data_IF_637225425800
#
_entry.id   IF_637225425800
#
_cell.length_a   1.000
_cell.length_b   1.000
_cell.length_c   1.000
_cell.angle_alpha   90.00
_cell.angle_beta   90.00
_cell.angle_gamma   90.00
#
_symmetry.space_group_name_H-M   'P 1'
#
loop_
_entity.id
_entity.type
_entity.pdbx_description
1 polymer ?
#
# COMPACT_ATOMS: atom_id res chain seq x y z
N UNK A 1 -24.96 14.79 -8.37
CA UNK A 1 -24.73 13.20 -8.21
C UNK A 1 -25.48 12.31 -7.98
N UNK A 2 -25.60 11.54 -9.23
CA UNK A 2 -26.41 10.31 -8.66
C UNK A 2 -25.72 9.27 -8.39
N UNK A 3 -25.69 7.71 -8.51
CA UNK A 3 -25.34 6.39 -8.27
C UNK A 3 -24.74 6.34 -9.56
N UNK A 4 -25.00 6.04 -10.56
CA UNK A 4 -24.69 5.85 -12.00
C UNK A 4 -23.46 6.98 -12.10
N UNK A 5 -23.02 7.61 -12.18
CA UNK A 5 -21.94 8.53 -12.29
C UNK A 5 -20.79 8.19 -11.22
N UNK A 6 -21.35 7.78 -10.05
CA UNK A 6 -19.89 7.49 -9.04
C UNK A 6 -19.87 6.64 -9.77
N UNK A 7 -20.66 5.25 -10.04
CA UNK A 7 -20.23 3.88 -10.46
C UNK A 7 -19.40 3.68 -11.95
N UNK A 8 -19.90 4.74 -12.76
CA UNK A 8 -19.04 4.74 -14.11
C UNK A 8 -17.42 5.51 -13.49
N UNK A 9 -17.65 6.46 -12.61
CA UNK A 9 -16.08 7.25 -11.81
C UNK A 9 -15.29 6.10 -10.99
N UNK A 10 -16.30 4.99 -10.57
CA UNK A 10 -15.18 4.04 -9.92
C UNK A 10 -14.39 3.18 -10.23
N UNK A 11 -15.27 2.89 -11.71
CA UNK A 11 -14.94 1.78 -12.78
C UNK A 11 -13.72 2.21 -13.19
N UNK A 12 -14.07 3.83 -13.29
CA UNK A 12 -12.66 3.83 -14.44
C UNK A 12 -11.27 4.53 -13.26
N UNK A 13 -11.39 4.65 -12.06
CA UNK A 13 -10.43 4.57 -11.04
C UNK A 13 -9.53 3.04 -10.47
N UNK A 14 -10.61 2.06 -10.69
CA UNK A 14 -10.39 0.61 -11.20
C UNK A 14 -9.54 0.23 -12.30
N UNK A 15 -9.45 0.76 -13.72
CA UNK A 15 -8.64 1.05 -14.94
C UNK A 15 -7.49 1.64 -14.24
N UNK A 16 -7.33 2.99 -13.70
CA UNK A 16 -6.39 3.76 -13.52
C UNK A 16 -5.59 3.24 -12.86
N UNK A 17 -6.11 2.46 -11.63
CA UNK A 17 -5.16 1.38 -10.40
C UNK A 17 -4.16 0.30 -11.08
N UNK A 18 -5.12 -0.16 -12.43
CA UNK A 18 -4.63 -1.52 -12.52
C UNK A 18 -3.57 -1.34 -13.71
N UNK A 19 -4.08 -0.46 -14.73
CA UNK A 19 -3.14 -0.09 -15.57
C UNK A 19 -1.99 1.05 -15.59
N UNK A 20 -1.78 1.44 -14.30
CA UNK A 20 -1.11 1.88 -13.56
C UNK A 20 0.16 0.70 -13.67
N UNK A 21 -0.54 -0.13 -12.46
CA UNK A 21 0.59 -1.13 -11.91
C UNK A 21 1.31 -1.95 -13.35
N UNK A 22 0.23 -2.32 -13.99
CA UNK A 22 0.57 -3.05 -15.40
C UNK A 22 1.96 -2.45 -16.27
N UNK A 23 1.84 -0.67 -16.53
CA UNK A 23 2.37 -0.27 -17.03
C UNK A 23 3.83 0.19 -16.54
N UNK A 24 3.67 0.42 -14.86
CA UNK A 24 4.94 0.28 -14.21
C UNK A 24 5.74 -1.06 -14.21
N UNK A 25 5.11 -2.15 -14.58
CA UNK A 25 6.24 -3.23 -14.74
C UNK A 25 6.63 -3.35 -16.15
N UNK A 26 6.21 -2.64 -17.03
CA UNK A 26 6.86 -2.87 -19.05
C UNK A 26 7.75 -1.78 -18.94
N UNK A 27 7.55 -0.58 -17.76
CA UNK A 27 8.14 0.38 -17.56
C UNK A 27 8.70 1.01 -16.15
N UNK A 28 9.97 0.72 -15.77
CA UNK A 28 9.73 0.18 -14.60
C UNK A 28 10.40 1.79 -13.62
N UNK A 29 10.88 2.40 -14.62
CA UNK A 29 10.71 3.98 -14.45
C UNK A 29 9.62 4.82 -13.88
N UNK A 30 8.66 4.30 -14.38
CA UNK A 30 7.64 4.97 -13.75
C UNK A 30 7.21 4.57 -12.45
N UNK A 31 7.32 3.75 -12.19
CA UNK A 31 7.10 3.43 -10.50
C UNK A 31 7.86 3.90 -9.36
N UNK A 32 6.75 3.73 -8.40
CA UNK A 32 7.68 4.77 -6.95
C UNK A 32 8.71 3.97 -6.79
N UNK A 33 8.48 2.90 -6.89
CA UNK A 33 9.70 2.03 -5.94
C UNK A 33 11.06 2.31 -6.67
N UNK A 34 10.80 2.27 -7.75
CA UNK A 34 12.36 2.59 -8.66
C UNK A 34 12.71 3.91 -8.27
N UNK A 35 11.91 5.40 -8.18
CA UNK A 35 12.01 6.45 -7.26
C UNK A 35 12.91 6.00 -6.03
N UNK A 36 12.15 4.95 -5.33
CA UNK A 36 12.50 5.28 -3.93
C UNK A 36 14.47 4.64 -4.01
N UNK A 37 14.86 3.27 -4.68
CA UNK A 37 15.68 2.84 -5.38
C UNK A 37 17.03 3.94 -5.77
N UNK A 38 16.74 4.55 -6.73
CA UNK A 38 17.24 5.45 -7.22
C UNK A 38 17.56 6.61 -6.36
N UNK A 39 16.42 7.29 -5.25
CA UNK A 39 17.22 8.36 -4.35
C UNK A 39 17.84 7.66 -3.59
N UNK A 40 17.71 6.09 -3.42
CA UNK A 40 18.70 6.01 -2.01
C UNK A 40 20.26 5.93 -2.42
N UNK A 41 20.80 5.19 -3.99
CA UNK A 41 21.32 5.12 -4.57
C UNK A 41 22.08 6.50 -4.66
N UNK A 42 21.27 7.11 -4.94
CA UNK A 42 22.21 9.19 -5.11
C UNK A 42 22.56 9.32 -3.89
N UNK A 43 21.56 9.07 -2.74
CA UNK A 43 22.25 9.56 -1.23
C UNK A 43 23.22 8.78 -1.20
N UNK A 44 23.65 7.90 -0.73
CA UNK A 44 24.64 6.92 -0.69
C UNK A 44 25.59 7.43 -1.19
N UNK A 45 25.43 7.66 -2.55
CA UNK A 45 26.66 8.05 -3.64
C UNK A 45 27.44 9.74 -3.15
N UNK A 46 26.20 10.28 -2.84
CA UNK A 46 26.36 11.66 -2.32
C UNK A 46 27.60 11.85 -0.71
N UNK A 47 26.86 10.64 0.12
CA UNK A 47 27.29 10.46 1.36
C UNK A 47 28.93 9.90 1.27
N UNK A 48 29.53 9.31 0.33
CA UNK A 48 30.76 8.68 0.25
C UNK A 48 31.17 9.84 0.20
N UNK A 49 31.35 10.66 -1.14
CA UNK A 49 31.91 11.78 -0.96
C UNK A 49 32.40 12.75 0.27
N UNK A 50 31.26 12.57 1.03
CA UNK A 50 31.17 13.69 2.35
C UNK A 50 32.32 12.86 3.20
N UNK A 51 33.46 12.92 3.18
CA UNK A 51 34.01 12.24 4.03
C UNK A 51 34.07 12.50 5.32
N UNK A 52 34.10 13.89 5.88
CA UNK A 52 34.22 14.40 7.30
C UNK A 52 33.04 13.76 8.36
N UNK A 53 31.87 13.87 7.69
CA UNK A 53 29.83 13.64 8.30
C UNK A 53 29.55 11.84 8.23
N UNK A 54 30.01 11.66 7.52
CA UNK A 54 29.35 10.08 7.17
C UNK A 54 29.75 8.89 7.92
N UNK A 55 29.16 7.75 7.81
CA UNK A 55 29.97 6.63 8.30
C UNK A 55 30.48 5.94 7.34
N UNK A 56 29.61 6.06 6.28
CA UNK A 56 29.81 5.67 4.56
C UNK A 56 31.54 5.47 3.78
N UNK A 57 31.38 6.99 4.46
CA UNK A 57 33.29 7.21 4.21
C UNK A 57 34.59 6.58 4.44
N UNK A 58 33.98 6.23 5.90
CA UNK A 58 34.62 5.20 6.70
C UNK A 58 35.44 3.76 5.97
N UNK A 59 36.21 3.35 5.41
CA UNK A 59 36.68 2.09 4.82
C UNK A 59 36.05 0.90 4.75
N UNK A 60 36.36 0.91 6.37
CA UNK A 60 35.42 -0.85 7.03
C UNK A 60 33.92 -0.79 6.94
N UNK A 61 33.05 0.51 6.84
CA UNK A 61 31.91 0.46 6.60
C UNK A 61 31.61 0.54 5.41
N UNK A 62 32.62 0.82 4.46
CA UNK A 62 32.08 1.27 2.93
C UNK A 62 31.71 -0.11 2.23
N UNK A 63 31.86 -1.31 2.58
CA UNK A 63 32.05 -2.72 1.89
C UNK A 63 30.38 -2.82 2.03
N UNK A 64 29.63 -2.71 3.17
CA UNK A 64 28.83 -3.32 3.32
C UNK A 64 27.65 -2.68 1.90
N UNK A 65 27.81 -1.33 1.20
CA UNK A 65 26.80 -0.54 1.20
C UNK A 65 27.70 0.23 -0.49
N UNK A 66 28.44 -0.55 -0.57
CA UNK A 66 28.84 -0.37 -1.74
C UNK A 66 27.91 -1.17 -3.25
N UNK A 67 27.24 -2.58 -2.69
CA UNK A 67 26.94 -2.52 -3.84
C UNK A 67 25.61 -1.81 -4.68
N UNK A 68 24.67 -0.87 -3.87
CA UNK A 68 23.80 -0.07 -4.15
C UNK A 68 24.35 0.66 -5.10
N UNK A 69 25.60 1.45 -4.47
CA UNK A 69 26.37 2.20 -5.62
C UNK A 69 27.13 2.41 -7.09
N UNK A 70 27.31 1.01 -7.32
CA UNK A 70 28.16 0.53 -8.32
C UNK A 70 27.06 0.19 -9.39
N UNK A 71 25.73 -0.55 -9.23
CA UNK A 71 24.85 -0.61 -9.71
C UNK A 71 23.49 0.59 -10.10
N UNK A 72 23.22 1.78 -9.58
CA UNK A 72 22.95 2.53 -9.90
C UNK A 72 23.29 3.09 -10.92
N UNK A 73 24.41 3.09 -11.63
CA UNK A 73 24.73 3.38 -12.93
C UNK A 73 24.00 2.41 -13.82
N UNK A 74 23.97 1.13 -13.71
CA UNK A 74 22.98 0.86 -14.50
C UNK A 74 21.91 0.93 -14.83
N UNK A 75 21.24 1.71 -13.77
CA UNK A 75 19.66 2.08 -13.90
C UNK A 75 18.98 3.48 -14.97
N UNK A 76 18.45 3.46 -15.63
CA UNK A 76 18.14 4.53 -16.56
C UNK A 76 16.60 4.22 -16.97
N UNK A 77 15.80 5.09 -18.04
CA UNK A 77 14.47 4.73 -18.49
C UNK A 77 14.51 3.71 -19.28
N UNK A 78 15.30 3.28 -20.18
CA UNK A 78 15.32 1.69 -20.48
C UNK A 78 15.76 0.31 -19.53
N UNK A 79 15.56 0.63 -18.37
CA UNK A 79 15.90 -0.42 -17.65
C UNK A 79 14.66 -1.32 -17.51
N UNK A 80 14.77 -2.67 -17.77
CA UNK A 80 13.66 -3.82 -18.11
C UNK A 80 12.78 -4.09 -16.45
N UNK A 81 12.01 -4.90 -16.81
CA UNK A 81 11.12 -5.47 -15.54
C UNK A 81 12.40 -6.52 -15.11
N UNK A 82 13.31 -7.34 -15.47
CA UNK A 82 14.00 -8.22 -15.39
C UNK A 82 15.15 -7.85 -14.16
N UNK A 83 15.68 -7.01 -15.11
CA UNK A 83 17.25 -5.96 -14.67
C UNK A 83 16.46 -5.62 -13.48
N UNK A 84 15.51 -4.39 -13.33
CA UNK A 84 14.82 -3.99 -12.48
C UNK A 84 14.59 -4.54 -10.91
N UNK A 85 14.14 -6.16 -10.89
CA UNK A 85 13.77 -6.74 -10.02
C UNK A 85 14.54 -7.17 -9.28
N UNK A 86 15.72 -7.72 -9.96
CA UNK A 86 17.34 -8.50 -9.95
C UNK A 86 17.41 -7.23 -9.00
N UNK A 87 17.80 -5.94 -9.31
CA UNK A 87 18.99 -5.09 -9.08
C UNK A 87 17.60 -4.45 -7.59
N UNK A 88 16.28 -4.60 -7.34
CA UNK A 88 15.96 -4.80 -6.12
C UNK A 88 15.67 -5.78 -5.05
N UNK A 89 15.81 -7.08 -5.32
CA UNK A 89 16.08 -8.23 -4.94
C UNK A 89 17.58 -8.13 -4.17
N UNK A 90 18.73 -7.64 -5.39
CA UNK A 90 20.04 -7.19 -4.60
C UNK A 90 19.73 -5.99 -2.80
N UNK A 91 19.27 -4.81 -3.36
CA UNK A 91 18.58 -4.17 -2.75
C UNK A 91 18.29 -4.44 -1.42
N UNK A 92 17.46 -5.53 -1.68
CA UNK A 92 16.64 -5.94 -0.81
C UNK A 92 16.94 -6.89 0.55
N UNK A 93 18.43 -7.72 -0.12
CA UNK A 93 18.97 -8.56 0.35
C UNK A 93 18.69 -10.01 0.41
N UNK A 94 17.35 -10.20 -0.40
CA UNK A 94 16.36 -11.66 -0.03
C UNK A 94 15.52 -11.39 1.12
N UNK A 95 15.81 -10.60 2.47
CA UNK A 95 16.02 -10.74 3.37
C UNK A 95 14.67 -9.80 3.64
N UNK A 96 14.04 -8.99 3.35
CA UNK A 96 12.99 -8.03 3.62
C UNK A 96 13.55 -6.40 4.03
N UNK A 97 14.88 -6.53 3.46
CA UNK A 97 15.65 -5.16 4.37
C UNK A 97 14.89 -3.72 3.17
N UNK A 98 14.55 -3.82 2.21
CA UNK A 98 13.45 -2.78 1.41
C UNK A 98 12.27 -2.90 1.93
N UNK A 99 11.47 -3.89 2.15
CA UNK A 99 10.17 -3.96 2.67
C UNK A 99 10.03 -3.39 4.03
N UNK A 100 11.18 -3.96 5.18
CA UNK A 100 10.90 -2.90 6.22
C UNK A 100 11.34 -1.72 6.14
N UNK A 101 12.03 -0.69 5.40
CA UNK A 101 12.54 0.30 5.09
C UNK A 101 10.98 1.24 4.92
N UNK A 102 9.99 0.66 3.88
CA UNK A 102 9.08 0.61 3.74
C UNK A 102 8.20 1.19 4.59
N UNK A 103 7.85 -0.06 5.19
CA UNK A 103 6.77 -0.35 6.12
C UNK A 103 7.49 0.93 7.65
N UNK A 104 8.82 1.07 7.40
CA UNK A 104 9.04 1.68 8.66
C UNK A 104 8.46 3.47 8.17
N UNK A 105 8.82 3.93 6.80
CA UNK A 105 8.41 5.28 6.21
C UNK A 105 7.11 5.15 6.72
N UNK A 106 5.74 4.35 6.10
CA UNK A 106 4.21 4.44 6.68
C UNK A 106 4.18 4.58 8.12
N UNK A 107 4.84 4.00 9.05
CA UNK A 107 4.33 3.89 10.50
C UNK A 107 5.16 5.47 11.13
N UNK A 108 6.18 5.77 10.57
CA UNK A 108 6.35 7.43 11.02
C UNK A 108 6.18 8.38 9.92
N UNK A 109 4.99 7.91 9.44
CA UNK A 109 3.78 9.39 9.07
C UNK A 109 2.90 9.52 9.83
N UNK A 110 3.22 10.10 10.94
CA UNK A 110 1.99 10.28 11.50
C UNK A 110 2.29 12.06 11.72
N UNK A 111 1.58 12.78 10.79
CA UNK A 111 1.46 14.21 10.84
C UNK A 111 2.62 14.85 9.82
N UNK A 112 3.69 14.33 9.20
CA UNK A 112 4.16 15.02 8.17
C UNK A 112 3.85 14.81 6.99
N UNK A 113 4.09 15.66 5.96
CA UNK A 113 3.67 15.79 4.44
C UNK A 113 4.60 14.14 3.90
N UNK A 114 3.78 13.63 3.00
CA UNK A 114 4.38 12.18 2.39
C UNK A 114 5.63 12.48 1.53
N UNK A 115 5.74 13.45 1.14
CA UNK A 115 6.86 13.89 0.45
C UNK A 115 8.22 13.43 0.94
N UNK A 116 7.80 14.46 2.18
CA UNK A 116 9.16 14.57 3.24
C UNK A 116 9.32 13.63 3.75
N UNK A 117 8.37 12.27 4.21
CA UNK A 117 8.91 11.09 4.49
C UNK A 117 10.03 10.37 3.64
N UNK A 118 9.08 10.10 2.23
CA UNK A 118 9.73 9.34 1.25
C UNK A 118 11.01 10.34 0.67
N UNK A 119 11.34 11.71 1.02
CA UNK A 119 12.99 12.04 0.51
C UNK A 119 13.55 11.70 1.63
N UNK A 120 13.11 11.25 2.90
CA UNK A 120 14.15 11.11 4.13
C UNK A 120 13.93 9.22 3.98
N UNK A 121 13.38 8.29 2.86
CA UNK A 121 13.56 7.19 3.09
C UNK A 121 14.67 6.58 2.82
N UNK A 122 16.04 7.16 2.71
CA UNK A 122 17.68 6.65 3.07
C UNK A 122 17.86 6.03 4.71
N UNK A 123 16.91 7.31 5.36
CA UNK A 123 16.77 6.73 6.93
C UNK A 123 16.44 5.26 7.56
N UNK A 124 15.20 5.41 7.11
CA UNK A 124 14.51 3.89 7.23
C UNK A 124 15.03 3.02 6.55
N UNK A 125 15.84 2.80 5.40
CA UNK A 125 16.70 2.14 5.07
C UNK A 125 18.07 1.73 5.22
N UNK A 126 18.48 2.79 6.11
CA UNK A 126 19.65 2.56 7.12
C UNK A 126 19.23 1.84 8.53
N UNK A 127 18.13 1.79 8.99
CA UNK A 127 17.14 1.45 10.08
C UNK A 127 16.98 0.11 9.87
N UNK A 128 16.58 -0.53 8.65
CA UNK A 128 16.49 -1.74 8.14
C UNK A 128 17.39 -2.30 7.90
N UNK A 129 18.35 -2.32 7.45
CA UNK A 129 20.03 -2.64 7.41
C UNK A 129 20.83 -2.77 8.61
N UNK A 130 20.99 -2.39 9.28
CA UNK A 130 21.66 -1.97 10.97
C UNK A 130 20.23 -3.38 11.47
N UNK A 131 19.39 -3.13 11.40
CA UNK A 131 18.99 -4.00 12.01
C UNK A 131 18.86 -5.48 11.49
N UNK A 132 19.06 -5.93 10.46
CA UNK A 132 18.97 -7.29 9.56
C UNK A 132 20.74 -7.57 9.98
N UNK A 133 21.57 -6.69 10.37
CA UNK A 133 23.07 -6.98 10.30
C UNK A 133 23.08 -7.63 11.93
N UNK A 134 22.08 -7.51 12.70
CA UNK A 134 21.97 -7.73 13.94
C UNK A 134 22.17 -6.59 14.89
N UNK A 135 22.22 -5.55 14.24
CA UNK A 135 22.40 -4.39 15.56
C UNK A 135 21.30 -4.32 16.34
N UNK A 136 21.26 -4.52 18.11
CA UNK A 136 20.88 -3.86 18.75
C UNK A 136 19.56 -3.36 18.83
N UNK A 137 18.58 -3.19 18.96
CA UNK A 137 17.47 -1.90 18.94
C UNK A 137 18.34 -0.62 19.88
N UNK A 138 18.64 -1.05 21.09
CA UNK A 138 18.97 -0.02 22.06
C UNK A 138 19.94 0.97 21.68
N UNK A 139 21.24 0.24 20.77
CA UNK A 139 21.87 0.68 20.05
C UNK A 139 21.72 1.81 18.51
N UNK A 140 20.80 1.19 18.22
CA UNK A 140 19.58 1.77 16.95
C UNK A 140 18.78 2.91 17.84
N UNK A 141 18.85 2.96 18.91
CA UNK A 141 17.68 4.32 19.39
C UNK A 141 18.72 5.26 19.84
N UNK A 142 19.90 5.16 20.18
CA UNK A 142 20.91 6.10 20.32
C UNK A 142 21.60 6.82 19.72
N UNK A 143 21.82 6.25 18.92
CA UNK A 143 22.26 6.51 17.37
C UNK A 143 21.87 7.16 15.90
N UNK A 144 20.76 6.30 15.80
CA UNK A 144 19.56 6.88 14.77
C UNK A 144 18.59 7.27 15.28
N UNK A 145 17.37 6.82 16.06
CA UNK A 145 16.24 7.31 16.31
C UNK A 145 16.59 8.89 17.28
N UNK A 146 17.13 8.90 18.48
CA UNK A 146 17.48 9.86 19.03
C UNK A 146 16.31 10.20 20.11
N UNK A 147 16.04 10.91 20.67
CA UNK A 147 14.99 11.55 21.09
C UNK A 147 13.73 12.45 20.29
N UNK A 148 14.33 13.56 19.43
CA UNK A 148 13.61 14.57 18.76
C UNK A 148 13.98 14.04 17.18
N UNK A 149 14.59 13.54 16.74
CA UNK A 149 15.10 13.59 15.48
C UNK A 149 15.60 12.01 15.57
N UNK A 150 15.69 11.68 13.64
CA UNK A 150 16.52 10.68 13.39
C UNK A 150 17.71 11.35 12.97
N UNK A 151 18.68 10.32 12.95
CA UNK A 151 19.86 11.11 12.48
C UNK A 151 20.42 8.93 11.97
N UNK A 152 20.79 10.00 10.45
CA UNK A 152 21.50 8.65 10.02
C UNK A 152 22.78 8.93 9.86
N UNK A 153 23.72 8.01 10.84
CA UNK A 153 25.10 8.64 10.09
C UNK A 153 25.64 8.09 8.92
N UNK A 154 25.04 6.61 8.30
CA UNK A 154 25.40 6.46 7.11
C UNK A 154 25.64 7.95 6.00
N UNK A 155 24.30 8.20 5.94
CA UNK A 155 24.33 9.71 4.89
C UNK A 155 24.42 11.14 5.52
N UNK A 156 24.08 11.36 6.88
CA UNK A 156 24.78 12.13 7.53
C UNK A 156 23.28 13.19 7.16
N UNK A 157 21.74 12.22 7.06
CA UNK A 157 20.39 12.59 6.50
C UNK A 157 20.22 13.42 7.96
N UNK A 158 19.28 14.32 8.48
CA UNK A 158 18.53 14.64 9.82
C UNK A 158 17.33 14.78 9.12
N UNK A 159 16.24 13.74 10.42
CA UNK A 159 14.89 14.38 10.13
C UNK A 159 14.04 14.77 11.41
N UNK A 160 13.33 15.74 11.69
CA UNK A 160 13.31 15.93 12.95
C UNK A 160 11.39 15.45 12.62
N UNK A 161 11.46 14.17 13.47
CA UNK A 161 9.86 14.08 13.75
C UNK A 161 9.19 14.34 14.66
N UNK A 162 8.03 15.16 14.34
CA UNK A 162 7.08 15.23 15.48
C UNK A 162 6.27 14.71 16.47
N UNK A 163 7.44 13.55 17.10
CA UNK A 163 6.83 12.38 17.92
C UNK A 163 7.55 12.86 19.44
N UNK A 164 6.43 12.70 20.14
CA UNK A 164 6.83 12.83 21.36
C UNK A 164 5.85 12.01 22.22
N UNK A 165 6.92 10.99 22.71
CA UNK A 165 6.19 9.95 24.12
C UNK A 165 5.91 8.29 23.01
N UNK A 166 4.74 8.62 22.95
CA UNK A 166 3.52 7.37 22.76
C UNK A 166 4.10 6.62 21.25
N UNK A 167 4.54 6.95 20.07
CA UNK A 167 4.49 6.60 18.74
C UNK A 167 5.98 5.85 18.95
N UNK A 168 7.03 6.62 19.70
CA UNK A 168 8.51 6.18 20.13
C UNK A 168 8.39 4.85 21.06
N UNK A 169 7.48 4.22 21.66
CA UNK A 169 7.49 3.17 22.13
C UNK A 169 7.21 1.99 21.63
N UNK A 170 6.09 2.15 20.75
CA UNK A 170 5.26 1.46 19.58
C UNK A 170 6.72 0.98 18.39
N UNK A 171 7.07 1.96 18.10
CA UNK A 171 8.24 2.09 17.50
C UNK A 171 9.64 0.66 18.00
N UNK A 172 10.09 0.95 18.77
CA UNK A 172 11.17 0.43 19.55
C UNK A 172 10.32 -1.34 19.45
N UNK A 173 9.39 -0.91 20.28
CA UNK A 173 8.75 -2.98 20.42
C UNK A 173 8.65 -3.15 18.96
N UNK A 174 7.77 -2.57 18.07
CA UNK A 174 8.48 -2.74 16.62
C UNK A 174 9.64 -3.75 16.01
N UNK A 175 11.07 -2.82 16.33
CA UNK A 175 11.73 -3.16 16.09
C UNK A 175 12.30 -4.18 16.85
N UNK A 176 12.20 -4.24 18.37
CA UNK A 176 12.71 -5.72 19.00
C UNK A 176 12.07 -6.99 18.84
N UNK A 177 10.44 -6.46 18.60
CA UNK A 177 10.05 -7.66 17.73
C UNK A 177 10.54 -8.37 16.67
N UNK A 178 11.05 -7.27 15.53
CA UNK A 178 11.80 -7.50 14.60
C UNK A 178 12.90 -8.16 14.36
N UNK A 179 13.79 -7.65 15.48
CA UNK A 179 14.95 -8.55 15.94
C UNK A 179 14.94 -9.81 16.03
N UNK A 180 14.14 -10.58 16.97
CA UNK A 180 13.83 -11.63 16.82
C UNK A 180 13.44 -12.34 15.66
N UNK A 181 12.94 -12.03 14.85
CA UNK A 181 12.97 -12.46 12.90
C UNK A 181 13.97 -12.39 12.36
N UNK A 182 15.06 -11.99 12.77
CA UNK A 182 16.86 -11.62 12.18
C UNK A 182 16.51 -10.10 11.37
N UNK A 183 15.36 -9.39 12.10
CA UNK A 183 15.67 -8.04 11.38
C UNK A 183 14.83 -8.11 10.54
N UNK A 184 14.05 -8.96 9.95
CA UNK A 184 13.17 -8.69 8.80
C UNK A 184 12.22 -8.90 8.87
N UNK A 185 10.91 -8.05 8.28
CA UNK A 185 9.63 -8.10 8.52
C UNK A 185 8.71 -9.22 7.70
N UNK A 186 9.61 -9.52 6.69
CA UNK A 186 9.19 -10.57 5.77
C UNK A 186 9.33 -12.06 6.60
N UNK A 187 10.21 -12.70 7.54
CA UNK A 187 10.74 -13.70 8.32
C UNK A 187 9.36 -13.32 9.68
N UNK A 188 9.15 -12.27 10.01
CA UNK A 188 7.87 -11.99 10.81
C UNK A 188 6.78 -12.34 10.16
N UNK A 189 5.91 -12.35 9.05
CA UNK A 189 5.26 -12.41 8.24
C UNK A 189 5.12 -13.85 8.10
N UNK A 190 5.95 -14.64 7.37
CA UNK A 190 6.31 -15.86 7.28
C UNK A 190 5.82 -17.11 8.33
N UNK A 191 6.74 -16.35 9.26
CA UNK A 191 6.20 -17.34 10.52
C UNK A 191 5.19 -16.83 11.04
N UNK A 192 4.40 -16.14 11.01
CA UNK A 192 3.25 -15.73 11.68
C UNK A 192 2.07 -16.50 10.84
N UNK A 193 2.33 -16.57 9.43
CA UNK A 193 0.93 -17.46 8.58
C UNK A 193 1.25 -18.15 8.29
N UNK A 194 2.81 -18.91 8.59
CA UNK A 194 2.75 -20.31 8.73
C UNK A 194 2.00 -21.13 9.79
N UNK A 195 1.74 -20.53 10.89
CA UNK A 195 1.17 -20.86 12.05
C UNK A 195 -0.16 -20.63 11.95
N UNK A 196 -0.88 -20.13 11.09
CA UNK A 196 -2.01 -19.96 10.92
C UNK A 196 -2.96 -20.74 10.28
N UNK A 197 -4.00 -21.31 10.90
CA UNK A 197 -5.06 -22.36 10.28
C UNK A 197 -6.07 -21.84 9.59
N UNK A 198 -6.77 -20.86 9.67
CA UNK A 198 -8.20 -20.43 9.01
C UNK A 198 -6.90 -19.47 7.92
N UNK A 199 -6.42 -19.67 7.43
CA UNK A 199 -6.35 -19.30 5.83
C UNK A 199 -6.59 -19.37 4.74
N UNK A 200 -7.07 -18.86 3.89
CA UNK A 200 -8.02 -19.13 2.78
C UNK A 200 -8.03 -17.93 1.87
N UNK A 201 -8.23 -18.57 0.61
CA UNK A 201 -8.44 -17.53 -0.72
C UNK A 201 -9.16 -16.49 -0.38
N UNK A 202 -10.43 -15.94 1.04
CA UNK A 202 -11.05 -15.09 0.66
C UNK A 202 -10.20 -14.38 2.04
N UNK A 203 -10.06 -14.48 2.62
CA UNK A 203 -8.97 -14.04 3.92
C UNK A 203 -7.72 -13.73 4.21
N UNK A 204 -7.10 -13.89 3.73
CA UNK A 204 -5.06 -14.04 3.49
C UNK A 204 -4.85 -12.71 3.41
N UNK A 205 -5.29 -11.50 2.65
CA UNK A 205 -4.41 -10.24 2.99
C UNK A 205 -5.59 -9.47 4.09
N UNK A 206 -6.67 -10.12 4.73
CA UNK A 206 -7.33 -9.26 5.75
C UNK A 206 -6.39 -10.44 7.04
N UNK A 207 -5.70 -11.29 6.89
CA UNK A 207 -4.64 -11.78 7.91
C UNK A 207 -3.55 -11.51 7.93
N UNK A 208 -2.89 -11.05 6.49
CA UNK A 208 -1.74 -9.81 6.33
C UNK A 208 -2.05 -8.62 7.33
N UNK A 209 -3.07 -7.83 7.06
CA UNK A 209 -3.16 -6.86 7.98
C UNK A 209 -3.25 -7.07 9.23
N UNK A 210 -3.97 -8.11 9.75
CA UNK A 210 -3.98 -8.10 11.34
C UNK A 210 -2.72 -8.27 11.89
N UNK A 211 -2.07 -9.09 11.34
CA UNK A 211 -0.65 -9.40 11.42
C UNK A 211 0.70 -7.80 11.83
N UNK A 212 0.26 -7.56 10.68
CA UNK A 212 0.80 -5.75 10.57
C UNK A 212 0.47 -5.14 11.55
N UNK A 213 -0.95 -4.82 12.05
CA UNK A 213 -1.35 -4.22 13.18
C UNK A 213 -0.67 -4.71 14.74
N UNK A 214 -1.33 -6.31 14.47
CA UNK A 214 -0.14 -6.46 15.66
C UNK A 214 1.49 -6.01 15.86
N UNK A 215 2.13 -6.15 15.09
CA UNK A 215 3.33 -5.87 15.07
C UNK A 215 3.62 -4.52 15.60
N UNK A 216 2.86 -3.26 15.14
CA UNK A 216 3.09 -1.86 15.49
C UNK A 216 1.97 -1.16 16.17
N UNK A 217 0.67 -1.41 16.16
CA UNK A 217 -0.41 -0.90 16.92
C UNK A 217 -1.38 -1.33 17.75
N UNK A 218 -1.02 -2.25 18.23
CA UNK A 218 -1.48 -3.21 19.57
C UNK A 218 -1.13 -2.34 20.75
N UNK A 219 -1.40 -2.55 21.93
CA UNK A 219 -0.21 -1.79 23.07
C UNK A 219 0.30 -2.97 23.68
N UNK A 220 -0.72 -3.90 24.12
CA UNK A 220 -0.54 -5.17 24.34
C UNK A 220 0.66 -6.52 24.13
N UNK A 221 1.56 -7.03 24.34
CA UNK A 221 2.21 -8.13 23.99
C UNK A 221 0.97 -9.26 24.08
N UNK A 222 -0.31 -9.22 22.68
CA UNK A 222 -0.60 -10.29 22.44
C UNK A 222 0.42 -11.71 21.93
N UNK A 223 0.46 -12.36 23.41
CA UNK A 223 1.02 -13.96 22.95
C UNK A 223 0.36 -14.33 21.77
N UNK A 224 0.37 -14.37 20.37
CA UNK A 224 -0.40 -14.63 19.30
C UNK A 224 -0.69 -16.28 19.55
N UNK A 225 -2.14 -16.41 20.60
CA UNK A 225 -2.19 -18.04 20.83
C UNK A 225 -3.38 -18.36 19.78
N UNK A 226 -3.73 -17.33 19.02
CA UNK A 226 -4.96 -17.74 17.67
C UNK A 226 -5.07 -16.23 16.65
N UNK A 227 -4.63 -16.07 15.92
CA UNK A 227 -4.09 -14.97 14.74
C UNK A 227 -5.80 -15.03 13.99
N UNK A 228 -6.52 -15.91 13.92
CA UNK A 228 -7.61 -16.07 13.63
C UNK A 228 -8.97 -14.96 14.35
N UNK A 229 -8.74 -15.56 16.09
CA UNK A 229 -9.68 -15.00 16.76
C UNK A 229 -9.61 -13.56 16.93
N UNK A 230 -7.39 -13.26 16.37
CA UNK A 230 -7.39 -11.63 16.81
C UNK A 230 -8.34 -10.97 15.41
N UNK A 231 -8.18 -11.35 14.81
CA UNK A 231 -8.64 -10.91 13.16
C UNK A 231 -10.11 -11.05 13.19
N UNK A 232 -10.66 -11.70 13.76
CA UNK A 232 -12.61 -11.95 13.93
C UNK A 232 -13.03 -10.35 14.93
N UNK A 233 -11.93 -10.86 15.80
CA UNK A 233 -12.52 -9.66 17.18
C UNK A 233 -12.51 -8.30 17.28
N UNK A 234 -10.83 -8.52 16.85
CA UNK A 234 -10.52 -7.05 15.83
C UNK A 234 -11.19 -6.54 14.77
N UNK A 235 -12.12 -7.38 14.05
CA UNK A 235 -12.69 -6.94 12.99
C UNK A 235 -11.90 -6.92 11.72
N UNK A 236 -10.87 -7.30 11.56
CA UNK A 236 -10.12 -7.61 10.46
C UNK A 236 -10.80 -8.99 9.14
N UNK A 237 -11.14 -9.75 9.94
CA UNK A 237 -12.17 -10.95 9.52
C UNK A 237 -13.30 -10.08 9.18
N UNK A 238 -14.08 -10.20 7.87
CA UNK A 238 -15.76 -9.18 8.05
C UNK A 238 -16.33 -11.37 8.12
N UNK A 239 -17.45 -10.69 8.68
CA UNK A 239 -18.65 -11.81 8.50
C UNK A 239 -19.36 -11.93 6.99
N UNK A 240 -18.99 -13.05 6.69
CA UNK A 240 -19.54 -13.72 5.31
C UNK A 240 -20.90 -12.82 4.60
N UNK A 241 -21.41 -13.30 5.83
CA UNK A 241 -23.27 -13.07 5.74
C UNK A 241 -23.36 -11.86 6.66
N UNK A 242 -23.10 -10.24 6.36
CA UNK A 242 -23.96 -9.31 7.14
C UNK A 242 -25.61 -9.41 6.57
N UNK A 243 -26.21 -9.10 7.47
CA UNK A 243 -27.82 -8.91 7.31
C UNK A 243 -27.56 -7.81 6.64
N UNK A 244 -28.44 -7.19 5.64
CA UNK A 244 -28.38 -5.76 5.18
C UNK A 244 -29.10 -4.52 6.85
N UNK A 245 -29.70 -4.91 7.44
CA UNK A 245 -29.98 -3.96 8.81
C UNK A 245 -28.80 -3.80 9.47
N UNK A 246 -27.77 -5.01 9.48
CA UNK A 246 -26.64 -4.87 9.98
C UNK A 246 -25.64 -4.20 9.41
N UNK A 247 -25.32 -4.03 8.06
CA UNK A 247 -24.34 -2.90 7.64
C UNK A 247 -24.05 -1.66 8.93
N UNK A 248 -24.93 -1.15 9.30
CA UNK A 248 -24.69 0.22 10.39
C UNK A 248 -23.74 -0.73 11.57
N UNK A 249 -23.57 -2.14 11.61
CA UNK A 249 -22.27 -2.50 12.66
C UNK A 249 -21.47 -2.81 11.90
N UNK A 250 -21.22 -3.15 10.59
CA UNK A 250 -19.59 -3.17 9.66
C UNK A 250 -18.59 -2.39 10.92
N UNK A 251 -17.67 -2.78 11.15
CA UNK A 251 -16.61 -1.80 10.79
C UNK A 251 -15.28 -2.89 10.40
N UNK A 252 -14.25 -1.43 9.73
CA UNK A 252 -13.32 -2.14 9.14
C UNK A 252 -12.00 -1.79 9.93
N UNK A 253 -10.82 -3.10 10.70
CA UNK A 253 -9.75 -2.08 11.15
C UNK A 253 -8.70 -1.69 10.96
N UNK A 254 -7.37 -2.09 11.84
CA UNK A 254 -6.53 -1.36 11.32
C UNK A 254 -6.05 0.33 10.69
N UNK A 255 -5.33 0.65 10.56
CA UNK A 255 -4.90 2.01 10.31
C UNK A 255 -4.83 2.53 9.17
N UNK A 256 -4.74 3.78 8.22
CA UNK A 256 -5.05 4.69 6.92
C UNK A 256 -3.51 4.19 6.31
N UNK A 257 -2.33 4.18 7.32
CA UNK A 257 -1.22 3.81 6.96
C UNK A 257 -1.15 2.10 6.58
N UNK A 258 -1.32 0.98 7.48
CA UNK A 258 -1.72 0.23 7.08
C UNK A 258 -2.13 -0.73 6.23
N UNK A 259 -3.23 -0.06 5.69
CA UNK A 259 -3.90 -0.76 4.50
C UNK A 259 -3.05 0.13 2.69
N UNK A 260 -2.56 1.07 3.50
CA UNK A 260 -1.81 2.06 2.12
C UNK A 260 -0.44 1.46 1.84
N UNK A 261 0.61 0.77 2.81
CA UNK A 261 1.69 -0.19 2.70
C UNK A 261 1.00 -1.49 2.30
N UNK A 262 0.10 -2.39 2.78
CA UNK A 262 -0.82 -3.61 2.23
C UNK A 262 -1.12 -3.28 0.55
N UNK A 263 -1.72 -2.47 0.73
CA UNK A 263 -2.17 -2.20 -1.53
C UNK A 263 -0.87 -2.26 -1.95
N UNK A 264 0.57 -1.65 -1.09
CA UNK A 264 1.59 -1.24 -2.42
C UNK A 264 2.10 -2.69 -2.56
N UNK A 265 2.13 -3.62 -1.16
CA UNK A 265 2.70 -4.82 -0.90
C UNK A 265 1.87 -5.61 -2.25
N UNK A 266 1.23 -5.33 -2.16
CA UNK A 266 -0.31 -6.79 -2.70
C UNK A 266 -0.36 -5.91 -4.10
N UNK A 267 -0.53 -4.55 -4.42
CA UNK A 267 -1.00 -4.37 -6.10
C UNK A 267 0.56 -3.83 -6.73
N UNK A 268 1.66 -2.96 -6.49
CA UNK A 268 2.75 -3.07 -6.84
C UNK A 268 3.32 -4.10 -6.92
N UNK A 269 4.12 -4.04 -8.35
CA UNK A 269 4.86 -5.51 -9.15
C UNK A 269 5.99 -5.88 -8.18
N UNK A 270 6.62 -4.79 -7.53
CA UNK A 270 8.01 -4.45 -7.19
C UNK A 270 8.26 -5.21 -5.91
N UNK A 271 7.33 -4.81 -5.24
CA UNK A 271 6.73 -5.24 -3.61
C UNK A 271 6.36 -6.45 -3.10
N UNK A 272 5.39 -6.61 -4.04
CA UNK A 272 4.78 -8.09 -4.33
C UNK A 272 6.01 -8.99 -4.52
N UNK A 273 7.19 -8.78 -5.37
CA UNK A 273 7.50 -9.50 -5.57
C UNK A 273 8.53 -9.88 -4.57
N UNK A 274 9.05 -8.92 -3.99
CA UNK A 274 9.70 -8.79 -2.99
C UNK A 274 9.24 -10.00 -1.87
N UNK A 275 8.06 -9.40 -1.59
CA UNK A 275 7.16 -10.18 -0.49
C UNK A 275 7.15 -11.59 -1.20
N UNK A 276 6.78 -12.29 -2.49
CA UNK A 276 6.78 -13.27 -2.80
C UNK A 276 8.46 -14.41 -2.15
N UNK A 277 9.48 -13.31 -2.87
CA UNK A 277 10.64 -13.98 -2.79
C UNK A 277 11.25 -14.43 -1.19
N UNK A 278 11.06 -13.17 -0.64
CA UNK A 278 11.22 -13.56 0.98
C UNK A 278 10.05 -14.15 1.54
N UNK A 279 8.89 -15.24 1.26
CA UNK A 279 8.41 -16.07 1.54
C UNK A 279 8.71 -17.65 1.63
N UNK A 280 8.73 -18.25 2.59
CA UNK A 280 9.09 -19.46 2.58
C UNK A 280 8.37 -20.39 1.31
N UNK A 281 8.21 -21.48 0.41
CA UNK A 281 7.70 -21.95 -0.08
C UNK A 281 6.34 -22.48 0.41
N UNK A 282 6.55 -23.26 1.63
CA UNK A 282 5.30 -24.05 2.45
C UNK A 282 4.67 -22.87 3.04
N UNK A 283 4.97 -20.84 2.70
CA UNK A 283 4.00 -20.04 2.95
C UNK A 283 2.44 -20.32 2.40
N UNK A 284 1.42 -20.46 3.25
CA UNK A 284 -0.01 -20.80 2.36
C UNK A 284 -0.97 -19.29 1.51
N UNK A 285 0.34 -18.19 2.09
CA UNK A 285 -0.10 -17.18 0.86
C UNK A 285 0.76 -16.78 -0.67
N UNK A 286 1.49 -17.68 -0.09
CA UNK A 286 2.62 -17.61 -1.45
C UNK A 286 1.96 -17.29 -2.61
N UNK A 287 1.13 -19.14 -2.64
CA UNK A 287 0.51 -19.21 -3.65
C UNK A 287 -0.61 -18.13 -4.98
N UNK A 288 -1.24 -17.46 -3.50
CA UNK A 288 -1.99 -16.25 -4.50
C UNK A 288 -1.20 -15.57 -4.58
N UNK A 289 -0.18 -14.68 -3.98
CA UNK A 289 0.72 -14.08 -4.33
C UNK A 289 1.47 -14.24 -5.96
N UNK A 290 1.67 -15.31 -6.25
CA UNK A 290 2.29 -16.06 -7.35
C UNK A 290 1.14 -15.71 -8.22
N UNK A 291 -0.11 -16.16 -7.82
CA UNK A 291 -0.97 -15.87 -9.39
C UNK A 291 -1.52 -14.16 -9.50
N UNK A 292 -1.70 -13.38 -8.63
CA UNK A 292 -1.74 -12.02 -8.48
C UNK A 292 -0.30 -11.41 -9.43
N UNK A 293 0.71 -12.01 -8.89
CA UNK A 293 2.07 -11.40 -9.77
C UNK A 293 2.48 -11.94 -11.24
N UNK A 294 1.48 -13.15 -11.37
CA UNK A 294 1.45 -13.86 -12.59
C UNK A 294 0.28 -12.63 -13.73
N UNK A 295 -1.03 -12.47 -13.30
CA UNK A 295 -2.08 -11.90 -13.69
C UNK A 295 -2.89 -11.48 -12.67
N UNK A 296 -3.03 -10.14 -12.34
CA UNK A 296 -3.37 -8.93 -11.76
C UNK A 296 -4.67 -9.14 -12.42
N UNK A 297 -5.23 -9.06 -13.37
CA UNK A 297 -6.54 -9.03 -14.17
C UNK A 297 -7.39 -10.20 -13.91
N UNK A 298 -6.71 -11.59 -14.12
CA UNK A 298 -7.58 -12.66 -13.74
C UNK A 298 -7.46 -12.66 -12.14
N UNK A 299 -6.71 -12.65 -11.25
CA UNK A 299 -6.98 -13.02 -9.84
C UNK A 299 -7.40 -11.48 -8.92
N UNK A 300 -7.86 -10.33 -9.96
CA UNK A 300 -8.16 -9.18 -9.28
C UNK A 300 -9.05 -9.57 -8.26
N UNK A 301 -10.15 -10.84 -8.09
CA UNK A 301 -10.99 -11.50 -7.01
C UNK A 301 -10.31 -10.83 -5.43
N UNK A 302 -9.03 -11.40 -4.95
CA UNK A 302 -7.93 -11.05 -4.02
C UNK A 302 -8.13 -9.78 -3.28
N UNK A 303 -8.47 -8.50 -4.33
CA UNK A 303 -8.38 -7.07 -4.41
C UNK A 303 -9.46 -6.63 -3.61
N UNK A 304 -10.86 -7.53 -3.82
CA UNK A 304 -11.75 -7.37 -2.99
C UNK A 304 -11.44 -6.87 -1.10
N UNK A 305 -10.45 -7.83 -0.86
CA UNK A 305 -9.83 -8.11 0.30
C UNK A 305 -9.50 -6.85 1.19
N UNK A 306 -8.79 -5.90 0.15
CA UNK A 306 -8.55 -4.58 0.30
C UNK A 306 -9.50 -3.22 1.03
N UNK A 307 -8.70 -2.66 1.80
CA UNK A 307 -9.71 -1.51 2.16
C UNK A 307 -9.40 0.19 1.54
N UNK A 308 -10.23 0.76 1.62
CA UNK A 308 -9.50 2.06 0.76
C UNK A 308 -8.46 2.90 2.20
N UNK A 309 -7.24 3.14 1.40
CA UNK A 309 -5.86 3.80 2.26
C UNK A 309 -6.76 5.07 2.58
N UNK A 310 -7.19 5.38 3.67
CA UNK A 310 -8.00 6.27 4.09
C UNK A 310 -7.05 7.79 3.99
N UNK A 311 -7.29 8.84 2.65
CA UNK A 311 -5.92 9.91 2.76
C UNK A 311 -7.11 11.63 2.50
N UNK A 312 -6.64 12.41 3.13
CA UNK A 312 -7.51 13.16 2.82
C UNK A 312 -8.34 13.58 1.95
N UNK A 313 -7.29 13.40 0.23
CA UNK A 313 -8.50 13.56 -0.73
C UNK A 313 -9.54 12.53 -0.72
N UNK A 314 -9.31 11.52 -0.20
CA UNK A 314 -10.62 10.05 -0.20
C UNK A 314 -11.72 10.71 1.00
N UNK A 315 -11.16 11.19 1.80
CA UNK A 315 -12.16 12.11 3.17
C UNK A 315 -13.08 13.46 2.06
N UNK A 316 -12.13 14.31 0.91
CA UNK A 316 -12.88 15.21 0.47
C UNK A 316 -13.60 14.62 -0.75
N UNK A 317 -13.05 13.61 -1.25
CA UNK A 317 -14.05 12.75 -2.08
C UNK A 317 -15.31 12.42 -1.44
N UNK A 318 -15.41 11.73 -0.20
CA UNK A 318 -16.68 11.81 0.49
C UNK A 318 -17.29 12.42 0.51
N UNK A 319 -16.76 13.86 1.16
CA UNK A 319 -17.45 14.67 1.89
C UNK A 319 -18.16 15.41 0.14
N UNK A 320 -17.69 15.15 -0.96
CA UNK A 320 -17.94 16.04 -2.09
C UNK A 320 -18.93 15.59 -2.87
N UNK A 321 -19.06 14.14 -3.19
CA UNK A 321 -19.36 13.39 -3.93
C UNK A 321 -20.55 12.54 -2.97
N UNK A 322 -19.90 11.80 -2.26
CA UNK A 322 -20.72 10.76 -1.48
C UNK A 322 -22.11 11.26 -0.58
N UNK A 323 -21.44 12.23 0.23
CA UNK A 323 -22.63 13.05 0.83
C UNK A 323 -23.82 13.68 0.54
N UNK A 324 -23.12 14.28 -0.65
CA UNK A 324 -24.59 14.96 -1.85
C UNK A 324 -25.14 13.74 -2.20
N UNK A 325 -25.22 12.38 -2.55
CA UNK A 325 -25.79 11.53 -2.85
C UNK A 325 -27.02 11.30 -1.24
N UNK A 326 -26.90 11.91 -0.09
CA UNK A 326 -28.30 11.60 0.75
C UNK A 326 -29.60 12.35 0.61
N UNK A 327 -29.11 13.43 -0.15
CA UNK A 327 -30.91 14.14 -0.84
C UNK A 327 -31.72 13.12 -1.56
N UNK A 328 -30.75 12.02 -2.31
CA UNK A 328 -31.17 11.52 -3.60
C UNK A 328 -31.86 10.54 -3.07
N UNK A 329 -30.86 9.35 -1.43
CA UNK A 329 -30.95 8.26 -0.97
C UNK A 329 -30.66 8.12 0.10
N UNK A 330 -31.78 8.55 0.73
CA UNK A 330 -31.63 9.06 2.32
C UNK A 330 -31.67 7.96 3.31
N UNK A 331 -31.87 6.43 2.81
CA UNK A 331 -31.36 4.87 3.38
C UNK A 331 -29.74 4.87 3.76
N UNK A 332 -29.12 5.87 2.90
CA UNK A 332 -27.34 5.94 3.17
C UNK A 332 -26.65 6.85 4.63
N UNK A 333 -27.86 7.96 4.74
CA UNK A 333 -27.64 8.46 5.61
C UNK A 333 -28.35 8.45 7.26
N UNK A 334 -29.49 7.37 6.83
CA UNK A 334 -30.79 7.50 7.88
C UNK A 334 -30.21 6.38 9.14
N UNK A 335 -30.64 6.84 10.41
CA UNK A 335 -29.73 5.92 11.89
C UNK A 335 -29.42 4.88 11.84
N UNK A 336 -30.70 3.90 11.40
CA UNK A 336 -30.63 2.50 11.37
C UNK A 336 -30.08 1.87 9.97
N UNK A 337 -29.44 2.52 8.91
CA UNK A 337 -29.10 1.72 7.91
C UNK A 337 -27.35 3.01 7.92
N UNK A 338 -27.01 3.99 8.44
CA UNK A 338 -25.91 4.47 8.56
C UNK A 338 -24.91 4.15 7.55
N UNK A 339 -24.73 4.30 6.21
CA UNK A 339 -23.80 3.59 5.56
C UNK A 339 -22.36 4.53 5.50
N UNK A 340 -22.44 5.53 5.61
CA UNK A 340 -21.61 6.90 5.27
C UNK A 340 -21.55 7.40 6.71
N UNK A 341 -20.04 7.13 7.20
CA UNK A 341 -19.57 7.55 8.62
C UNK A 341 -18.67 8.73 8.42
N UNK A 342 -17.81 8.85 9.98
CA UNK A 342 -16.87 9.57 10.08
C UNK A 342 -15.72 8.80 9.20
N UNK A 343 -15.64 7.54 9.18
CA UNK A 343 -14.20 6.96 9.04
C UNK A 343 -14.09 6.86 7.11
N UNK A 344 -13.62 7.10 6.25
CA UNK A 344 -14.13 7.15 5.20
C UNK A 344 -13.99 5.44 4.62
N UNK A 345 -12.90 4.46 5.10
CA UNK A 345 -12.64 3.02 4.90
C UNK A 345 -13.88 2.00 5.26
N UNK A 346 -14.54 2.41 6.24
CA UNK A 346 -15.71 2.00 6.94
C UNK A 346 -16.89 2.29 5.86
N UNK A 347 -17.08 3.24 5.77
CA UNK A 347 -18.07 3.83 4.95
C UNK A 347 -17.49 3.23 3.53
N UNK A 348 -16.92 3.59 2.61
CA UNK A 348 -16.51 2.61 1.59
C UNK A 348 -16.66 1.11 1.36
N UNK A 349 -16.94 0.58 2.51
CA UNK A 349 -16.33 -0.76 2.54
C UNK A 349 -18.19 -1.24 2.67
N UNK A 350 -18.59 -0.24 3.50
CA UNK A 350 -20.33 -0.21 3.63
C UNK A 350 -21.07 -0.38 2.17
N UNK A 351 -20.58 0.78 1.79
CA UNK A 351 -21.59 1.24 0.45
C UNK A 351 -20.97 0.50 -0.53
N UNK A 352 -20.37 -0.50 -0.51
CA UNK A 352 -19.70 -1.85 -1.53
C UNK A 352 -20.75 -2.99 -1.24
N UNK A 353 -20.65 -2.93 0.16
CA UNK A 353 -21.78 -4.03 0.38
C UNK A 353 -23.22 -4.11 0.11
N UNK A 354 -23.70 -2.63 0.44
CA UNK A 354 -24.53 -1.87 -0.14
C UNK A 354 -25.12 -2.33 -1.63
N UNK A 355 -24.26 -1.36 -2.38
CA UNK A 355 -24.53 -1.52 -3.33
C UNK A 355 -24.27 -3.24 -3.94
N UNK A 356 -23.23 -4.22 -3.84
CA UNK A 356 -23.14 -5.26 -3.93
C UNK A 356 -24.52 -6.36 -3.73
N UNK A 357 -25.67 -5.66 -2.99
CA UNK A 357 -26.61 -6.34 -2.67
C UNK A 357 -27.84 -5.56 -3.21
N UNK A 358 -27.88 -4.38 -3.43
CA UNK A 358 -29.19 -3.25 -4.38
C UNK A 358 -29.33 -4.04 -5.52
N UNK A 359 -30.84 -4.57 -5.77
CA UNK A 359 -31.32 -5.31 -7.37
C UNK A 359 -31.17 -4.62 -8.10
N UNK A 360 -30.97 -3.37 -8.37
CA UNK A 360 -30.61 -2.59 -9.43
C UNK A 360 -28.93 -2.61 -9.67
N UNK A 361 -28.13 -2.46 -8.72
CA UNK A 361 -26.66 -2.37 -9.00
C UNK A 361 -25.69 -3.17 -8.66
N UNK A 362 -26.23 -4.15 -7.82
CA UNK A 362 -25.69 -5.51 -7.58
C UNK A 362 -24.88 -6.31 -8.96
N UNK A 363 -25.75 -6.18 -9.71
CA UNK A 363 -25.03 -6.61 -11.01
C UNK A 363 -24.20 -6.12 -11.88
N UNK A 364 -24.38 -5.11 -11.60
CA UNK A 364 -23.05 -4.17 -12.36
C UNK A 364 -21.81 -4.19 -11.09
N UNK A 365 -21.83 -3.83 -9.78
CA UNK A 365 -21.06 -4.09 -9.04
C UNK A 365 -20.22 -5.44 -9.30
N UNK A 366 -20.57 -6.20 -9.26
CA UNK A 366 -19.89 -7.70 -9.07
C UNK A 366 -19.46 -8.16 -10.60
N UNK A 367 -20.09 -7.27 -12.22
CA UNK A 367 -19.46 -7.51 -13.18
C UNK A 367 -18.50 -6.88 -13.57
N UNK A 368 -18.29 -5.14 -12.86
CA UNK A 368 -17.49 -4.02 -13.32
C UNK A 368 -16.39 -4.65 -12.15
N UNK A 369 -16.01 -5.28 -10.60
CA UNK A 369 -15.48 -5.58 -10.24
C UNK A 369 -15.08 -4.23 -8.84
N UNK A 370 -16.16 -3.45 -8.48
CA UNK A 370 -15.98 -2.38 -8.20
C UNK A 370 -15.57 -2.61 -6.85
N UNK A 371 -14.23 -3.07 -6.26
CA UNK A 371 -13.93 -3.19 -5.13
C UNK A 371 -13.18 -2.19 -4.34
N UNK A 372 -13.49 -2.22 -2.77
CA UNK A 372 -13.48 -0.73 -2.09
C UNK A 372 -11.94 -0.24 -2.04
N UNK A 373 -10.85 -0.39 -2.44
CA UNK A 373 -9.63 -0.62 -2.95
C UNK A 373 -9.35 0.50 -3.66
N UNK A 374 -10.54 0.10 -5.23
CA UNK A 374 -10.41 1.05 -5.91
C UNK A 374 -10.96 2.56 -6.15
N UNK A 375 -11.92 3.19 -4.80
CA UNK A 375 -12.40 3.92 -4.00
C UNK A 375 -11.40 5.51 -3.74
N UNK A 376 -10.05 4.94 -4.38
CA UNK A 376 -8.85 5.78 -3.89
C UNK A 376 -8.16 6.84 -4.59
N UNK A 377 -8.48 7.88 -4.99
CA UNK A 377 -9.04 9.29 -5.71
C UNK A 377 -7.09 10.08 -5.39
N UNK A 378 -6.58 9.21 -4.88
CA UNK A 378 -4.76 9.51 -4.34
C UNK A 378 -4.02 9.44 -5.67
N UNK A 379 -4.67 8.66 -6.72
CA UNK A 379 -4.15 8.35 -8.49
C UNK A 379 -3.60 9.88 -8.93
N UNK A 380 -2.68 10.86 -8.49
CA UNK A 380 -2.08 11.82 -9.47
C UNK A 380 -3.00 12.91 -10.13
N UNK A 381 -4.25 13.15 -9.35
CA UNK A 381 -5.35 13.71 -9.99
C UNK A 381 -4.96 15.10 -9.58
N UNK A 382 -4.41 16.21 -10.77
CA UNK A 382 -4.23 17.64 -10.68
C UNK A 382 -5.28 18.48 -10.14
N UNK A 383 -5.20 19.65 -9.58
CA UNK A 383 -6.18 20.19 -9.06
C UNK A 383 -7.48 21.03 -9.84
N UNK A 384 -8.62 20.13 -9.71
CA UNK A 384 -9.92 20.15 -11.20
C UNK A 384 -10.10 18.93 -11.84
N UNK A 385 -8.85 18.22 -11.78
CA UNK A 385 -8.72 16.95 -12.19
C UNK A 385 -9.75 15.84 -12.14
N UNK A 386 -10.17 15.83 -10.76
CA UNK A 386 -11.31 14.76 -9.88
C UNK A 386 -12.95 15.35 -10.36
N UNK A 387 -12.70 16.81 -11.13
CA UNK A 387 -14.08 17.66 -10.74
C UNK A 387 -14.20 17.09 -12.83
N UNK A 388 -13.61 17.08 -13.40
CA UNK A 388 -13.13 17.16 -14.79
C UNK A 388 -13.60 15.63 -14.86
N UNK A 389 -12.96 14.40 -14.06
CA UNK A 389 -13.19 13.03 -13.80
C UNK A 389 -14.35 12.64 -13.79
N UNK A 390 -15.30 13.18 -12.61
CA UNK A 390 -16.24 13.29 -12.65
C UNK A 390 -17.53 13.23 -13.29
N UNK A 391 -16.95 14.76 -14.14
CA UNK A 391 -18.19 15.12 -15.09
C UNK A 391 -18.07 14.14 -16.55
N UNK A 392 -17.01 13.58 -16.88
CA UNK A 392 -16.82 12.97 -18.03
C UNK A 392 -17.16 11.43 -17.56
N UNK A 393 -16.55 10.86 -16.73
CA UNK A 393 -16.55 9.34 -16.39
C UNK A 393 -17.50 8.61 -17.27
N UNK A 394 -18.88 9.22 -17.63
CA UNK A 394 -20.02 8.50 -18.48
C UNK A 394 -19.38 8.37 -19.87
N UNK A 395 -19.36 9.32 -19.94
CA UNK A 395 -18.67 9.61 -21.85
C UNK A 395 -17.40 8.53 -21.64
N UNK A 396 -16.42 8.69 -21.17
CA UNK A 396 -15.08 8.01 -21.02
C UNK A 396 -15.67 6.49 -21.28
N UNK A 397 -16.00 5.68 -19.84
CA UNK A 397 -17.03 4.77 -19.79
C UNK A 397 -17.32 4.18 -21.22
N UNK A 398 -18.39 5.07 -22.27
CA UNK A 398 -18.94 4.39 -23.16
C UNK A 398 -17.74 4.26 -24.17
N UNK A 399 -17.28 5.06 -24.17
CA UNK A 399 -15.78 5.46 -25.13
C UNK A 399 -15.14 3.77 -24.86
N UNK A 400 -14.52 3.56 -23.94
CA UNK A 400 -14.26 2.55 -23.32
C UNK A 400 -15.10 1.09 -23.94
N UNK A 401 -16.18 1.02 -23.71
CA UNK A 401 -17.14 -0.40 -24.38
C UNK A 401 -17.18 -0.14 -25.02
N UNK A 402 -17.23 1.02 -25.97
CA UNK A 402 -17.45 1.07 -27.60
C UNK A 402 -15.99 0.45 -28.24
N UNK A 403 -15.29 0.99 -27.94
CA UNK A 403 -13.70 0.04 -28.30
C UNK A 403 -12.70 -0.93 -27.96
N UNK A 404 -13.78 -1.19 -26.55
CA UNK A 404 -12.82 -2.71 -25.61
C UNK A 404 -14.60 -3.45 -25.33
N UNK A 405 -14.72 -4.19 -25.71
CA UNK A 405 -15.83 -5.21 -25.43
C UNK A 405 -15.85 -5.69 -24.04
N UNK A 406 -14.96 -6.35 -23.50
CA UNK A 406 -14.64 -6.91 -22.12
C UNK A 406 -13.53 -6.45 -21.66
N UNK A 407 -12.89 -6.07 -20.38
CA UNK A 407 -11.69 -5.78 -19.60
C UNK A 407 -11.57 -7.28 -19.06
N UNK A 408 -10.95 -8.28 -19.74
CA UNK A 408 -10.93 -9.88 -19.20
C UNK A 408 -8.87 -9.93 -19.07
N UNK A 409 -8.13 -9.29 -19.86
CA UNK A 409 -6.80 -9.39 -19.53
C UNK A 409 -6.13 -8.13 -19.87
N UNK A 410 -4.33 -7.94 -19.52
CA UNK A 410 -3.76 -6.76 -18.93
C UNK A 410 -3.75 -5.88 -20.50
N UNK A 411 -3.68 -6.41 -21.73
CA UNK A 411 -3.90 -5.75 -23.22
C UNK A 411 -5.22 -4.51 -22.88
N UNK A 412 -6.37 -5.13 -23.05
CA UNK A 412 -7.31 -4.59 -22.61
C UNK A 412 -7.32 -3.43 -21.61
N UNK A 413 -6.95 -3.52 -20.39
CA UNK A 413 -6.71 -2.93 -19.43
C UNK A 413 -5.74 -1.51 -19.81
N UNK A 414 -4.39 -2.02 -20.24
CA UNK A 414 -3.92 -0.86 -20.97
C UNK A 414 -4.80 -0.13 -21.81
N UNK A 415 -5.40 -0.62 -22.58
CA UNK A 415 -5.92 0.21 -23.92
C UNK A 415 -6.78 0.85 -23.52
N UNK A 416 -7.99 0.58 -22.24
CA UNK A 416 -8.85 1.58 -21.61
C UNK A 416 -8.49 2.25 -21.00
N UNK A 417 -7.04 2.29 -20.31
CA UNK A 417 -5.95 3.00 -19.47
C UNK A 417 -5.77 4.07 -20.40
N UNK A 418 -5.42 4.19 -22.26
CA UNK A 418 -4.78 5.08 -22.91
C UNK A 418 -5.79 5.73 -23.13
N UNK A 419 -7.33 5.00 -23.13
CA UNK A 419 -8.12 5.70 -23.78
C UNK A 419 -8.43 7.08 -22.80
N UNK A 420 -8.97 6.41 -21.16
CA UNK A 420 -8.72 7.22 -19.98
C UNK A 420 -7.57 8.56 -20.03
N UNK A 421 -6.55 8.33 -19.65
CA UNK A 421 -5.62 9.33 -20.04
C UNK A 421 -5.47 10.52 -21.02
N UNK A 422 -6.02 9.94 -22.78
CA UNK A 422 -6.20 10.85 -23.22
C UNK A 422 -7.46 11.60 -23.40
N UNK A 423 -8.41 11.36 -23.14
CA UNK A 423 -9.96 12.08 -22.69
C UNK A 423 -9.51 12.80 -21.35
N UNK A 424 -8.43 12.69 -20.33
CA UNK A 424 -8.09 13.66 -19.25
C UNK A 424 -7.54 14.69 -19.93
N UNK A 425 -6.40 14.38 -20.78
CA UNK A 425 -5.40 14.86 -21.65
C UNK A 425 -6.15 16.33 -21.90
N UNK A 426 -7.04 16.09 -22.98
CA UNK A 426 -7.67 17.04 -24.12
C UNK A 426 -7.85 18.29 -23.40
N UNK A 427 -7.83 18.55 -22.32
CA UNK A 427 -8.60 19.88 -21.58
C UNK A 427 -7.33 20.77 -21.41
N UNK A 428 -6.32 20.35 -21.42
CA UNK A 428 -4.77 21.17 -20.83
C UNK A 428 -4.39 22.12 -21.59
N UNK A 429 -4.98 22.24 -23.32
CA UNK A 429 -5.08 23.13 -23.76
C UNK A 429 -6.12 24.37 -24.45
#
# INVERSE_FOLDING_TARGET
MDLDRLLDAWFLMRIATLGANIRTREKPWLDFTFHQAMNLCHIFAVAKDMRLITWLAVDEYSKTLNFPLRKCEELGFNTSYESFSKFLKELDHGAGVFILAHWLAYIFNYREKADLIWLNFPIFYSIANELYNGKKVDELEKIIIGRKRLRDPWTGLKYTHVYYNTPRKLLLRTLRTLSNYGGSLANYIDEKLRECSCIDENNWIRLLAAILNILTYEREEFRIGDLCKYAEEKHFLLPRNIEPYRLNKLKVSGTKRLWAALRDYIVNPYFRLLLINSLSENNPIKPFLKQLHEDIVEYEGYLEQLELPGDVWNKVFLDRYIVRLGEKYPELFRKNNKIITGDSRTSARRLYQWLSRHVIYGPRVQRERLFPVYLDVTFGLRKGDLELFMNKSESIKRRIEKEIDHLRAQKDVLKAYDILRHELNKNIF
#
